data_IF_190717036083
#
_entry.id   IF_190717036083
#
_cell.length_a   1.000
_cell.length_b   1.000
_cell.length_c   1.000
_cell.angle_alpha   90.00
_cell.angle_beta   90.00
_cell.angle_gamma   90.00
#
_symmetry.space_group_name_H-M   'P 1'
#
loop_
_entity.id
_entity.type
_entity.pdbx_description
1 polymer ?
#
# COMPACT_ATOMS: atom_id res chain seq x y z
N UNK A 1 9.87 -21.39 0.07
CA UNK A 1 10.16 -19.50 0.67
C UNK A 1 9.22 -19.10 1.84
N UNK A 2 9.49 -18.80 2.82
CA UNK A 2 7.88 -18.12 3.52
C UNK A 2 8.97 -17.07 4.60
N UNK A 3 7.72 -16.06 3.64
CA UNK A 3 8.14 -14.75 4.47
C UNK A 3 7.72 -14.89 5.93
N UNK A 4 7.94 -14.56 6.66
CA UNK A 4 7.28 -14.15 8.09
C UNK A 4 7.00 -13.20 8.03
N UNK A 5 5.72 -12.82 8.49
CA UNK A 5 4.67 -11.84 9.09
C UNK A 5 5.64 -11.25 10.27
N UNK A 6 6.45 -10.73 10.33
CA UNK A 6 7.65 -9.61 11.54
C UNK A 6 6.98 -9.24 12.61
N UNK A 7 6.03 -8.32 12.27
CA UNK A 7 5.15 -7.90 13.37
C UNK A 7 3.81 -7.22 12.60
N UNK A 8 2.45 -6.71 13.73
CA UNK A 8 1.57 -6.33 13.72
C UNK A 8 1.73 -4.87 14.46
N UNK A 9 1.47 -3.55 13.42
CA UNK A 9 1.84 -2.54 14.36
C UNK A 9 0.13 -1.69 14.15
N UNK A 10 -1.08 -1.45 14.81
CA UNK A 10 -1.90 -0.39 14.31
C UNK A 10 -2.80 -0.47 12.85
N UNK A 11 -2.97 -1.85 12.76
CA UNK A 11 -3.63 -1.99 11.97
C UNK A 11 -2.39 -3.25 10.90
N UNK A 12 -1.34 -2.49 10.81
CA UNK A 12 -0.38 -2.60 9.36
C UNK A 12 -0.06 -3.98 9.05
N UNK A 13 0.04 -4.37 8.93
CA UNK A 13 1.66 -6.05 8.41
C UNK A 13 2.26 -5.59 7.72
N UNK A 14 3.62 -6.05 8.36
CA UNK A 14 4.90 -5.79 8.23
C UNK A 14 5.45 -7.53 7.70
N UNK A 15 6.03 -7.09 6.83
CA UNK A 15 7.28 -8.17 6.25
C UNK A 15 8.96 -7.39 6.31
N UNK A 16 9.62 -7.84 6.72
CA UNK A 16 10.84 -7.24 6.18
C UNK A 16 12.07 -8.39 5.73
N UNK A 17 12.61 -8.08 4.82
CA UNK A 17 13.51 -9.14 4.17
C UNK A 17 14.78 -8.44 3.40
N UNK A 18 15.67 -8.69 3.12
CA UNK A 18 16.95 -8.11 3.11
C UNK A 18 16.82 -6.43 2.71
N UNK A 19 16.69 -5.52 3.69
CA UNK A 19 16.56 -4.26 3.70
C UNK A 19 15.40 -3.86 3.00
N UNK A 20 14.47 -4.62 2.36
CA UNK A 20 13.29 -4.44 1.97
C UNK A 20 12.31 -4.38 3.49
N UNK A 21 10.91 -3.43 2.83
CA UNK A 21 10.15 -3.38 4.21
C UNK A 21 8.57 -3.51 3.11
N UNK A 22 7.92 -4.44 3.24
CA UNK A 22 7.23 -4.44 2.35
C UNK A 22 5.07 -4.68 4.01
N UNK A 23 4.65 -3.03 3.39
CA UNK A 23 3.69 -3.07 4.38
C UNK A 23 2.31 -3.19 3.72
N UNK A 24 1.63 -3.86 4.36
CA UNK A 24 0.12 -4.00 3.55
C UNK A 24 -0.89 -3.62 4.82
N UNK A 25 -1.52 -2.78 4.24
CA UNK A 25 -2.93 -2.10 4.73
C UNK A 25 -4.31 -2.79 4.14
N UNK A 26 -4.81 -3.45 4.14
CA UNK A 26 -5.68 -4.38 4.52
C UNK A 26 -7.64 -2.87 4.52
N UNK A 27 -8.36 -2.82 3.88
CA UNK A 27 -9.21 -1.99 4.13
C UNK A 27 -8.73 -0.50 4.44
N UNK A 28 -8.04 -0.05 3.74
CA UNK A 28 -7.11 1.13 4.42
C UNK A 28 -7.85 2.31 4.64
N UNK A 29 -7.99 2.73 6.11
CA UNK A 29 -8.50 3.83 6.38
C UNK A 29 -8.08 5.22 6.41
N UNK A 30 -8.58 6.50 6.45
CA UNK A 30 -8.06 7.69 6.50
C UNK A 30 -6.88 7.87 7.94
N UNK A 31 -6.99 7.26 8.77
CA UNK A 31 -6.09 7.13 10.29
C UNK A 31 -4.75 6.56 9.38
N UNK A 32 -4.51 5.59 8.66
CA UNK A 32 -3.87 4.87 8.02
C UNK A 32 -2.82 5.64 7.17
N UNK A 33 -3.84 6.29 5.99
CA UNK A 33 -2.81 6.94 5.39
C UNK A 33 -2.65 8.30 5.72
N UNK A 34 -2.82 8.87 6.83
CA UNK A 34 -2.31 10.46 7.64
C UNK A 34 -0.97 9.82 8.18
N UNK A 35 -1.31 8.48 8.60
CA UNK A 35 0.14 8.13 9.21
C UNK A 35 1.32 7.84 8.34
N UNK A 36 0.82 7.27 6.95
CA UNK A 36 1.89 6.75 6.43
C UNK A 36 2.27 7.92 5.35
N UNK A 37 1.78 9.00 5.42
CA UNK A 37 2.13 10.42 4.85
C UNK A 37 3.09 11.08 5.56
N UNK A 38 2.69 11.15 7.12
CA UNK A 38 3.58 11.74 7.49
C UNK A 38 4.87 10.99 7.70
N UNK A 39 5.43 10.23 7.55
CA UNK A 39 6.34 8.75 7.49
C UNK A 39 7.02 8.83 5.94
N UNK A 40 6.59 9.02 5.35
CA UNK A 40 6.64 8.99 3.52
C UNK A 40 6.38 10.47 2.70
N UNK A 41 6.70 10.81 1.66
CA UNK A 41 6.85 11.93 0.79
C UNK A 41 5.85 11.82 0.14
N UNK A 42 4.85 10.80 0.37
CA UNK A 42 3.49 10.77 -0.94
C UNK A 42 3.00 12.06 -0.55
N UNK A 43 2.29 11.80 -2.53
CA UNK A 43 1.70 12.92 -2.69
C UNK A 43 0.56 12.45 -1.45
N UNK A 44 -0.16 13.69 -1.16
CA UNK A 44 -1.85 13.61 -0.81
C UNK A 44 -3.04 12.80 -1.68
N UNK A 45 -2.77 13.09 -3.18
CA UNK A 45 -3.90 12.88 -4.15
C UNK A 45 -3.83 11.10 -3.97
N UNK A 46 -2.28 10.89 -4.09
CA UNK A 46 -2.29 9.12 -3.33
C UNK A 46 -2.52 8.68 -2.53
N UNK A 47 -3.12 9.37 -1.57
CA UNK A 47 -3.34 8.88 -0.09
C UNK A 47 -4.93 8.70 -0.49
N UNK A 48 -5.10 9.43 -0.78
CA UNK A 48 -6.52 9.55 -0.77
C UNK A 48 -7.06 8.82 -2.41
N UNK A 49 -6.53 8.11 -2.85
CA UNK A 49 -6.79 7.56 -3.72
C UNK A 49 -6.59 5.91 -3.61
N UNK A 50 -5.71 6.06 -2.37
CA UNK A 50 -6.24 4.78 -1.79
C UNK A 50 -6.93 3.99 -0.85
N UNK A 51 -7.61 5.24 -0.29
CA UNK A 51 -9.09 5.08 0.29
C UNK A 51 -10.31 5.44 -0.75
N UNK A 52 -9.84 5.65 -1.59
CA UNK A 52 -11.40 5.74 -2.74
C UNK A 52 -11.92 4.37 -3.45
N UNK A 53 -12.75 3.93 -3.52
CA UNK A 53 -13.49 3.01 -4.07
C UNK A 53 -13.52 3.02 -5.53
N UNK A 54 -13.46 3.56 -6.42
CA UNK A 54 -13.65 3.96 -7.82
C UNK A 54 -12.15 4.53 -8.56
N UNK A 55 -11.09 4.16 -9.14
CA UNK A 55 -10.20 4.49 -9.51
C UNK A 55 -9.81 3.93 -10.79
N UNK A 56 -9.33 4.66 -11.83
CA UNK A 56 -8.56 4.09 -13.37
C UNK A 56 -7.36 3.56 -12.92
N UNK A 57 -7.26 2.34 -13.34
CA UNK A 57 -5.33 1.77 -13.28
C UNK A 57 -4.82 2.57 -13.85
N UNK A 58 -3.61 3.46 -12.77
CA UNK A 58 -2.63 4.38 -13.24
C UNK A 58 -1.10 3.34 -12.91
N UNK A 59 -0.15 4.41 -13.48
CA UNK A 59 1.61 4.28 -12.70
C UNK A 59 1.70 5.75 -13.03
N UNK A 60 2.12 6.52 -12.01
CA UNK A 60 2.72 7.59 -11.69
C UNK A 60 3.86 7.58 -11.12
N UNK A 61 4.65 8.04 -11.87
CA UNK A 61 6.53 7.97 -11.74
C UNK A 61 6.93 9.28 -10.75
N UNK A 62 7.58 9.37 -10.04
CA UNK A 62 8.00 9.97 -9.36
C UNK A 62 9.70 9.84 -9.30
N UNK A 63 10.29 11.27 -8.64
CA UNK A 63 11.80 10.88 -8.57
C UNK A 63 12.04 10.04 -7.66
N UNK A 64 11.67 9.75 -6.60
CA UNK A 64 11.95 8.75 -5.79
C UNK A 64 11.13 7.53 -5.12
N UNK A 65 9.93 7.35 -6.41
CA UNK A 65 8.77 6.12 -6.01
C UNK A 65 7.86 6.10 -6.73
N UNK A 66 7.47 4.86 -7.18
CA UNK A 66 6.30 4.46 -8.26
C UNK A 66 5.21 4.19 -7.44
N UNK A 67 4.24 5.33 -7.60
CA UNK A 67 2.69 5.32 -7.06
C UNK A 67 1.89 4.11 -8.69
N UNK A 68 1.25 2.85 -8.06
CA UNK A 68 0.07 2.38 -9.22
C UNK A 68 -1.14 1.77 -8.85
N UNK A 69 -2.23 2.07 -9.60
CA UNK A 69 -3.22 1.16 -9.46
C UNK A 69 -3.56 0.15 -9.95
N UNK A 70 -3.66 -1.12 -9.80
CA UNK A 70 -4.21 -2.20 -10.33
C UNK A 70 -5.09 -2.99 -10.37
N UNK A 71 -6.09 -3.06 -11.43
CA UNK A 71 -6.78 -4.36 -11.23
C UNK A 71 -6.94 -5.56 -11.57
N UNK A 72 -6.93 -6.43 -10.48
CA UNK A 72 -6.76 -8.07 -11.11
C UNK A 72 -8.11 -8.52 -11.30
N UNK A 73 -8.56 -9.68 -12.26
CA UNK A 73 -9.24 -10.61 -12.22
C UNK A 73 -9.59 -10.55 -11.62
N UNK A 74 -11.55 -10.71 -10.57
CA UNK A 74 -11.71 -12.11 -9.82
C UNK A 74 -11.08 -13.21 -9.63
N UNK A 75 -10.93 -13.50 -8.56
CA UNK A 75 -9.98 -14.86 -8.38
C UNK A 75 -10.85 -15.76 -8.85
N UNK A 76 -10.75 -16.51 -9.51
CA UNK A 76 -11.65 -17.58 -10.31
C UNK A 76 -10.81 -19.22 -10.19
N UNK A 77 -10.94 -19.12 -8.87
CA UNK A 77 -10.25 -20.24 -8.18
C UNK A 77 -11.72 -21.28 -8.28
N UNK A 78 -11.77 -22.52 -8.97
CA UNK A 78 -12.63 -23.53 -8.80
C UNK A 78 -12.93 -24.10 -7.56
#
# INVERSE_FOLDING_TARGET
MLFRVVEKFDGLEFLRHDGVVWVNVNKPSQREMDMLGRHFPFSMLNLEDCISKVQLPKIDVYPNHIFAILHFPPNRQP
#
